data_IF_885675523316
#
_entry.id   IF_885675523316
#
_cell.length_a   1.000
_cell.length_b   1.000
_cell.length_c   1.000
_cell.angle_alpha   90.00
_cell.angle_beta   90.00
_cell.angle_gamma   90.00
#
_symmetry.space_group_name_H-M   'P 1'
#
loop_
_entity.id
_entity.type
_entity.pdbx_description
1 polymer ?
#
# COMPACT_ATOMS: atom_id res chain seq x y z
N UNK A 1 21.44 17.77 17.67
CA UNK A 1 20.27 17.12 18.19
C UNK A 1 19.40 17.75 17.26
N UNK A 2 19.18 17.15 15.80
CA UNK A 2 18.26 17.94 15.03
C UNK A 2 18.28 17.21 14.17
N UNK A 3 17.73 15.80 14.76
CA UNK A 3 17.37 14.60 13.46
C UNK A 3 15.77 14.06 13.27
N UNK A 4 15.26 14.61 14.19
CA UNK A 4 13.81 14.51 14.88
C UNK A 4 12.42 14.99 14.14
N UNK A 5 12.97 16.58 14.07
CA UNK A 5 12.12 17.11 12.96
C UNK A 5 11.94 16.84 11.61
N UNK A 6 12.88 16.52 10.89
CA UNK A 6 13.45 16.59 9.46
C UNK A 6 12.83 14.69 9.03
N UNK A 7 12.89 14.17 9.99
CA UNK A 7 11.93 12.18 10.12
C UNK A 7 10.54 12.49 10.12
N UNK A 8 10.09 13.81 11.17
CA UNK A 8 8.43 13.57 10.66
C UNK A 8 8.14 14.47 9.41
N UNK A 9 8.48 15.22 9.20
CA UNK A 9 8.69 16.08 7.82
C UNK A 9 8.84 14.78 6.42
N UNK A 10 10.02 14.46 6.65
CA UNK A 10 10.00 13.21 5.82
C UNK A 10 8.68 12.12 5.89
N UNK A 11 8.58 11.63 6.66
CA UNK A 11 7.11 10.74 7.02
C UNK A 11 5.59 11.36 7.01
N UNK A 12 5.60 12.46 7.64
CA UNK A 12 4.58 13.37 6.71
C UNK A 12 4.19 13.60 5.42
N UNK A 13 4.96 13.63 4.36
CA UNK A 13 5.34 13.44 3.20
C UNK A 13 4.68 11.92 2.79
N UNK A 14 5.58 11.01 3.32
CA UNK A 14 4.90 9.44 3.03
C UNK A 14 3.34 9.40 3.32
N UNK A 15 3.03 9.93 4.52
CA UNK A 15 1.74 9.34 4.55
C UNK A 15 0.34 10.15 3.32
N UNK A 16 0.72 11.74 3.48
CA UNK A 16 0.18 12.59 2.23
C UNK A 16 0.16 11.77 0.89
N UNK A 17 0.77 11.17 0.86
CA UNK A 17 1.35 10.62 -1.06
C UNK A 17 0.74 9.12 -0.66
N UNK A 18 0.61 8.16 0.05
CA UNK A 18 0.35 7.19 -0.06
C UNK A 18 -1.37 7.04 0.07
N UNK A 19 -2.19 8.10 0.98
CA UNK A 19 -3.03 8.42 0.93
C UNK A 19 -3.93 9.05 -1.17
N UNK A 20 -2.95 10.00 -1.13
CA UNK A 20 -3.27 10.35 -2.71
C UNK A 20 -3.39 9.31 -3.72
N UNK A 21 -2.21 8.31 -3.87
CA UNK A 21 -1.85 7.32 -4.62
C UNK A 21 -3.23 6.36 -4.31
N UNK A 22 -3.94 6.23 -3.21
CA UNK A 22 -5.01 4.87 -2.86
C UNK A 22 -5.83 5.67 -3.27
N UNK A 23 -6.25 6.88 -2.92
CA UNK A 23 -7.26 8.32 -3.90
C UNK A 23 -7.41 7.52 -5.19
N UNK A 24 -6.07 7.44 -5.79
CA UNK A 24 -6.11 7.97 -7.41
C UNK A 24 -6.31 6.46 -7.75
N UNK A 25 -5.78 5.46 -7.15
CA UNK A 25 -6.40 3.69 -7.62
C UNK A 25 -7.50 4.18 -7.47
N UNK A 26 -8.39 4.16 -6.55
CA UNK A 26 -9.85 4.10 -6.27
C UNK A 26 -10.32 4.92 -7.96
N UNK A 27 -9.92 5.91 -8.32
CA UNK A 27 -10.33 6.86 -9.30
C UNK A 27 -9.86 5.69 -10.54
N UNK A 28 -8.89 5.08 -11.03
CA UNK A 28 -8.92 4.02 -11.53
C UNK A 28 -9.95 2.52 -11.92
N UNK A 29 -10.12 2.33 -10.72
CA UNK A 29 -11.26 1.41 -10.19
C UNK A 29 -12.47 1.62 -10.83
N UNK A 30 -12.68 2.97 -10.59
CA UNK A 30 -14.02 3.56 -10.60
C UNK A 30 -14.23 3.96 -12.02
N UNK A 31 -13.01 4.05 -13.01
CA UNK A 31 -12.71 4.40 -14.27
C UNK A 31 -12.91 3.46 -15.65
N UNK A 32 -11.75 2.57 -14.82
CA UNK A 32 -11.48 1.51 -15.92
C UNK A 32 -11.10 0.20 -15.28
N UNK A 33 -11.97 -1.18 -15.48
CA UNK A 33 -11.62 -2.52 -15.08
C UNK A 33 -10.46 -2.82 -15.35
N UNK A 34 -9.65 -2.17 -15.69
CA UNK A 34 -7.91 -2.52 -15.89
C UNK A 34 -7.32 -2.05 -14.08
N UNK A 35 -7.81 -1.65 -13.47
CA UNK A 35 -7.37 -1.54 -12.04
C UNK A 35 -6.42 -2.47 -11.32
N UNK A 36 -6.76 -3.74 -11.41
CA UNK A 36 -6.32 -4.83 -10.96
C UNK A 36 -5.05 -5.14 -11.56
N UNK A 37 -4.75 -4.62 -12.42
CA UNK A 37 -2.90 -4.30 -13.30
C UNK A 37 -2.26 -3.42 -12.22
N UNK A 38 -2.99 -2.37 -12.22
CA UNK A 38 -1.75 -1.49 -11.50
C UNK A 38 -2.21 -1.69 -9.91
N UNK A 39 -3.19 -2.55 -9.40
CA UNK A 39 -2.94 -3.20 -7.93
C UNK A 39 -1.37 -3.74 -7.50
N UNK A 40 -1.32 -4.40 -8.57
CA UNK A 40 -0.23 -5.98 -9.05
C UNK A 40 0.86 -5.66 -8.77
N UNK A 41 0.96 -4.26 -9.90
CA UNK A 41 1.97 -3.89 -10.39
C UNK A 41 2.91 -3.06 -9.28
N UNK A 42 2.00 -2.30 -8.18
CA UNK A 42 2.29 -1.51 -7.05
C UNK A 42 2.88 -2.81 -6.17
N UNK A 43 2.00 -3.88 -5.70
CA UNK A 43 2.17 -4.92 -4.84
C UNK A 43 3.70 -5.51 -5.13
N UNK A 44 3.67 -5.85 -6.77
CA UNK A 44 5.29 -6.68 -7.19
C UNK A 44 6.27 -5.71 -6.43
N UNK A 45 6.46 -3.96 -7.08
CA UNK A 45 7.32 -3.28 -6.88
C UNK A 45 7.80 -3.64 -4.94
N UNK A 46 6.45 -3.43 -4.43
CA UNK A 46 6.59 -3.46 -2.76
C UNK A 46 7.69 -4.69 -2.49
N UNK A 47 7.15 -5.54 -3.36
CA UNK A 47 7.78 -6.78 -2.80
C UNK A 47 9.04 -6.91 -3.43
N UNK A 48 9.31 -6.53 -4.80
CA UNK A 48 10.57 -6.62 -4.99
C UNK A 48 11.72 -5.52 -4.65
N UNK A 49 11.34 -4.10 -3.28
CA UNK A 49 12.12 -3.70 -2.61
C UNK A 49 12.44 -4.27 -1.76
N UNK A 50 11.23 -5.38 -1.22
CA UNK A 50 11.98 -6.15 0.55
C UNK A 50 12.78 -7.01 -0.25
N UNK A 51 12.79 -7.54 -1.01
CA UNK A 51 13.67 -9.16 -1.67
C UNK A 51 14.54 -8.23 -1.74
N UNK A 52 15.16 -7.16 -2.80
CA UNK A 52 16.19 -6.26 -2.52
C UNK A 52 16.96 -5.78 -1.02
N UNK A 53 16.38 -6.15 -0.42
CA UNK A 53 16.53 -5.79 1.36
C UNK A 53 16.67 -4.53 1.68
N UNK A 54 15.67 -3.61 0.78
CA UNK A 54 15.45 -2.08 1.24
C UNK A 54 14.34 -1.77 1.80
N UNK A 55 14.10 -2.33 2.99
CA UNK A 55 13.01 -2.31 3.52
C UNK A 55 13.17 -1.25 4.61
N UNK A 56 12.14 0.03 4.10
CA UNK A 56 12.25 0.99 5.07
C UNK A 56 10.48 1.57 5.99
N UNK A 57 10.79 2.66 6.88
CA UNK A 57 9.12 2.67 8.06
C UNK A 57 8.74 3.68 6.52
N UNK A 58 9.26 4.54 6.09
CA UNK A 58 8.76 5.44 5.13
C UNK A 58 7.83 4.51 3.80
N UNK A 59 8.80 3.88 3.12
CA UNK A 59 8.03 2.31 2.54
C UNK A 59 6.63 1.31 3.10
N UNK A 60 6.82 1.49 3.99
CA UNK A 60 5.77 0.64 5.01
C UNK A 60 4.53 1.28 4.91
N UNK A 61 4.85 2.34 5.33
CA UNK A 61 3.45 3.47 5.91
C UNK A 61 2.96 3.85 4.38
N UNK A 62 3.58 4.54 3.38
CA UNK A 62 3.31 4.65 1.74
C UNK A 62 2.23 3.50 1.42
N UNK A 63 2.74 2.43 1.77
CA UNK A 63 2.31 1.41 0.96
C UNK A 63 1.03 0.64 1.65
N UNK A 64 0.94 0.70 3.06
CA UNK A 64 0.03 0.15 4.10
C UNK A 64 -0.86 1.45 3.47
N UNK A 65 -0.86 2.72 3.60
CA UNK A 65 -1.78 3.81 3.02
C UNK A 65 -2.47 3.03 1.94
N UNK A 66 -1.76 2.94 1.24
CA UNK A 66 -2.29 3.42 -0.39
C UNK A 66 -3.27 1.73 -0.30
N UNK A 67 -3.09 0.79 0.33
CA UNK A 67 -3.27 -0.38 -0.27
C UNK A 67 -4.81 -0.19 1.29
N UNK A 68 -4.53 -0.03 1.94
CA UNK A 68 -5.96 0.46 3.36
C UNK A 68 -6.76 1.51 2.89
N UNK A 69 -6.67 2.24 2.13
CA UNK A 69 -7.28 3.64 1.52
C UNK A 69 -8.05 3.33 0.43
N UNK A 70 -7.11 2.25 -0.58
CA UNK A 70 -7.25 1.82 -2.21
C UNK A 70 -8.60 0.69 -1.54
N UNK A 71 -8.25 0.17 -0.62
CA UNK A 71 -9.45 -1.47 -0.77
C UNK A 71 -10.07 -0.69 -0.13
N UNK A 72 -9.93 -0.05 0.84
CA UNK A 72 -11.67 0.36 1.58
C UNK A 72 -12.29 1.23 0.61
N UNK A 73 -11.90 1.75 0.05
CA UNK A 73 -12.59 2.72 -1.02
C UNK A 73 -13.16 1.68 -2.25
N UNK A 74 -12.35 0.83 -2.86
CA UNK A 74 -12.70 0.00 -3.94
C UNK A 74 -14.06 -0.72 -3.57
N UNK A 75 -14.24 -1.41 -2.43
CA UNK A 75 -15.46 -2.46 -1.55
C UNK A 75 -16.93 -1.06 -1.65
N UNK A 76 -16.23 0.29 -1.87
CA UNK A 76 -17.80 1.16 -1.61
C UNK A 76 -18.36 1.21 -3.00
N UNK A 77 -17.34 0.77 -3.67
CA UNK A 77 -18.23 0.54 -5.32
C UNK A 77 -18.51 -0.53 -5.41
N UNK A 78 -20.07 -0.48 -5.94
CA UNK A 78 -21.14 -1.36 -6.41
C UNK A 78 -20.93 -2.46 -7.02
N UNK A 79 -20.12 -1.72 -8.04
CA UNK A 79 -19.54 -2.91 -9.23
C UNK A 79 -18.64 -3.71 -9.21
N UNK A 80 -17.97 -2.96 -7.52
CA UNK A 80 -16.56 -4.20 -7.01
C UNK A 80 -17.05 -4.63 -6.16
N UNK A 81 -18.04 -4.30 -4.75
CA UNK A 81 -18.25 -5.47 -3.99
C UNK A 81 -17.31 -6.03 -3.15
N UNK A 82 -17.15 -6.99 -3.30
CA UNK A 82 -15.90 -7.90 -2.29
C UNK A 82 -15.37 -8.28 -3.05
N UNK A 83 -14.71 -8.01 -4.29
CA UNK A 83 -14.01 -8.98 -5.18
C UNK A 83 -12.36 -8.36 -5.18
N UNK A 84 -12.03 -7.51 -4.48
CA UNK A 84 -10.81 -7.47 -4.01
C UNK A 84 -10.38 -8.60 -2.75
N UNK A 85 -11.20 -8.80 -1.92
CA UNK A 85 -11.04 -10.13 -0.81
C UNK A 85 -11.51 -11.35 -1.05
N UNK A 86 -11.82 -11.55 -2.36
CA UNK A 86 -12.21 -13.22 -3.18
C UNK A 86 -11.72 -13.62 -4.26
N UNK A 87 -11.08 -12.67 -4.86
CA UNK A 87 -10.51 -12.90 -6.01
C UNK A 87 -8.46 -13.52 -6.05
N UNK A 88 -7.97 -14.33 -6.27
CA UNK A 88 -7.06 -14.26 -6.17
C UNK A 88 -6.12 -13.23 -6.93
N UNK A 89 -6.50 -13.16 -8.28
CA UNK A 89 -5.94 -11.75 -8.63
C UNK A 89 -5.85 -10.66 -8.14
N UNK A 90 -6.36 -10.43 -7.14
CA UNK A 90 -6.06 -9.14 -5.92
C UNK A 90 -5.51 -10.00 -4.66
N UNK A 91 -5.15 -10.94 -4.39
CA UNK A 91 -4.71 -11.42 -3.18
C UNK A 91 -3.20 -10.78 -2.73
N UNK A 92 -2.53 -11.07 -4.08
CA UNK A 92 -1.06 -10.94 -4.17
C UNK A 92 -0.54 -9.49 -3.11
N UNK A 93 -1.52 -8.34 -3.81
CA UNK A 93 -0.94 -6.82 -2.96
C UNK A 93 -1.51 -7.44 -1.26
N UNK A 94 -2.54 -7.99 -1.39
CA UNK A 94 -2.60 -8.11 -0.12
C UNK A 94 -2.13 -9.13 1.18
N UNK A 95 -1.50 -10.11 0.56
CA UNK A 95 -0.44 -11.24 0.85
C UNK A 95 0.76 -9.96 1.10
N UNK A 96 1.55 -9.28 0.14
CA UNK A 96 2.98 -7.83 0.40
C UNK A 96 2.33 -7.27 1.53
N UNK A 97 0.93 -6.74 1.79
CA UNK A 97 0.65 -5.86 3.07
C UNK A 97 0.76 -6.83 4.30
N UNK A 98 0.61 -8.18 4.33
CA UNK A 98 0.34 -9.22 5.29
C UNK A 98 2.91 -8.74 5.74
N UNK A 99 3.01 -9.06 4.99
CA UNK A 99 4.80 -9.57 4.89
C UNK A 99 5.05 -8.20 5.24
N UNK A 100 4.75 -6.95 5.01
CA UNK A 100 5.24 -5.61 5.47
C UNK A 100 4.89 -5.04 6.83
N UNK A 101 3.53 -5.87 7.35
CA UNK A 101 3.25 -5.70 9.26
C UNK A 101 4.30 -6.52 9.81
N UNK A 102 4.71 -7.96 9.77
CA UNK A 102 5.30 -8.30 10.13
C UNK A 102 6.53 -8.11 9.93
N UNK A 103 7.49 -7.39 8.99
CA UNK A 103 8.71 -7.18 8.99
C UNK A 103 8.70 -5.54 9.86
N UNK A 104 7.80 -5.45 9.89
CA UNK A 104 7.75 -4.07 10.71
C UNK A 104 7.62 -4.20 12.54
N UNK A 105 6.99 -5.68 12.55
CA UNK A 105 6.27 -6.12 14.03
C UNK A 105 7.58 -6.60 14.45
N UNK A 106 8.83 -7.57 13.72
CA UNK A 106 10.06 -8.34 13.83
C UNK A 106 11.26 -7.07 13.84
N UNK A 107 11.11 -5.55 13.26
CA UNK A 107 11.99 -4.68 13.60
C UNK A 107 11.57 -4.06 15.06
N UNK A 108 10.08 -3.99 15.29
CA UNK A 108 10.04 -3.60 16.86
C UNK A 108 10.21 -4.57 17.99
N UNK A 109 10.52 -5.41 17.39
CA UNK A 109 10.72 -6.86 18.72
C UNK A 109 12.21 -6.95 18.98
N UNK A 110 13.01 -6.10 17.98
CA UNK A 110 14.22 -6.13 17.84
C UNK A 110 15.27 -4.86 18.97
#
# INVERSE_FOLDING_TARGET
>A
GGGRGDDEGALGYSWTFGILAGLSYFYLAASWGGYIFGLNLVGLHAAALVAAGRFNVRLYLSYTLFYVTGTALAIRVPVIGTSPLKSLEQLGPGVVCGVYQLLMAAECAR
#
